data_IF_956192385335
#
_entry.id   IF_956192385335
#
_cell.length_a   1.000
_cell.length_b   1.000
_cell.length_c   1.000
_cell.angle_alpha   90.00
_cell.angle_beta   90.00
_cell.angle_gamma   90.00
#
_symmetry.space_group_name_H-M   'P 1'
#
loop_
_entity.id
_entity.type
_entity.pdbx_description
1 polymer ?
#
# COMPACT_ATOMS: atom_id res chain seq x y z
N UNK A 1 8.36 2.10 -9.88
CA UNK A 1 7.55 3.31 -8.76
C UNK A 1 8.82 2.60 -7.70
N UNK A 2 9.19 3.60 -6.95
CA UNK A 2 10.12 3.70 -5.68
C UNK A 2 9.33 3.74 -4.74
N UNK A 3 9.57 3.27 -3.40
CA UNK A 3 7.99 3.28 -2.44
C UNK A 3 8.90 3.77 -1.45
N UNK A 4 8.53 5.19 -0.83
CA UNK A 4 8.88 5.94 0.61
C UNK A 4 8.04 5.21 1.70
N UNK A 5 8.66 5.00 2.49
CA UNK A 5 8.05 5.10 4.39
C UNK A 5 8.91 5.49 5.09
N UNK A 6 7.91 6.81 5.64
CA UNK A 6 8.81 7.47 6.83
C UNK A 6 8.80 6.43 8.33
N UNK A 7 10.09 6.32 8.31
CA UNK A 7 10.32 5.35 9.43
C UNK A 7 10.63 6.45 10.53
N UNK A 8 10.63 7.77 10.88
CA UNK A 8 10.72 8.48 12.02
C UNK A 8 10.45 9.88 11.70
N UNK A 9 10.54 10.83 12.40
CA UNK A 9 11.26 11.76 12.42
C UNK A 9 12.62 12.11 11.09
N UNK A 10 13.50 11.61 11.68
CA UNK A 10 14.82 12.00 11.50
C UNK A 10 15.17 10.46 10.50
N UNK A 11 14.26 9.57 9.76
CA UNK A 11 14.81 8.78 9.40
C UNK A 11 13.54 8.36 8.45
N UNK A 12 14.37 8.25 6.99
CA UNK A 12 13.06 7.46 5.95
C UNK A 12 14.01 6.11 5.11
N UNK A 13 12.66 5.71 4.58
CA UNK A 13 12.98 4.16 3.89
C UNK A 13 12.73 4.37 2.44
N UNK A 14 13.54 4.03 1.47
CA UNK A 14 13.11 3.86 0.30
C UNK A 14 13.29 2.89 0.17
N UNK A 15 12.14 1.69 -0.36
CA UNK A 15 12.03 0.11 -0.74
C UNK A 15 11.99 -0.02 -2.39
N UNK A 16 12.58 -0.98 -3.24
CA UNK A 16 11.85 -1.50 -4.34
C UNK A 16 12.07 0.07 -5.05
N UNK A 17 11.55 -0.13 -6.45
CA UNK A 17 11.71 0.72 -7.86
C UNK A 17 12.42 0.28 -8.69
N UNK A 18 12.40 0.59 -9.57
CA UNK A 18 13.05 0.37 -11.15
C UNK A 18 14.05 0.97 -11.94
N UNK A 19 15.15 0.49 -12.33
CA UNK A 19 16.39 1.17 -12.69
C UNK A 19 16.41 1.47 -14.48
N UNK A 20 17.17 1.97 -15.12
CA UNK A 20 17.02 2.11 -16.91
C UNK A 20 18.50 0.87 -16.85
N UNK A 21 18.10 -0.60 -17.61
CA UNK A 21 17.02 -0.62 -18.28
C UNK A 21 16.07 -1.43 -17.52
N UNK A 22 14.74 -1.25 -17.34
CA UNK A 22 13.49 -1.94 -16.70
C UNK A 22 13.73 -3.31 -16.32
N UNK A 23 14.55 -3.84 -16.83
CA UNK A 23 14.47 -5.41 -16.97
C UNK A 23 15.69 -5.40 -15.53
N UNK A 24 16.79 -4.60 -15.31
CA UNK A 24 17.74 -4.85 -14.21
C UNK A 24 17.29 -4.66 -13.13
N UNK A 25 17.48 -5.46 -12.26
CA UNK A 25 17.16 -6.10 -10.83
C UNK A 25 18.07 -5.05 -10.07
N UNK A 26 17.63 -4.19 -8.65
CA UNK A 26 18.48 -3.90 -8.64
C UNK A 26 19.32 -4.59 -7.29
N UNK A 27 20.54 -3.82 -7.27
CA UNK A 27 21.57 -4.20 -6.29
C UNK A 27 21.11 -3.86 -5.07
N UNK A 28 20.98 -2.48 -4.60
CA UNK A 28 20.21 -2.30 -3.20
C UNK A 28 18.83 -2.04 -3.16
N UNK A 29 17.97 -2.51 -3.25
CA UNK A 29 16.37 -2.24 -2.99
C UNK A 29 16.03 -1.61 -1.78
N UNK A 30 17.02 -1.94 -0.80
CA UNK A 30 16.82 -1.20 0.45
C UNK A 30 17.70 0.35 0.34
N UNK A 31 17.23 1.55 0.83
CA UNK A 31 18.21 2.64 1.22
C UNK A 31 17.50 3.66 2.57
N UNK A 32 18.08 3.55 3.25
CA UNK A 32 18.19 3.97 4.69
C UNK A 32 19.05 5.43 4.49
N UNK A 33 18.38 6.48 4.93
CA UNK A 33 18.43 8.08 5.06
C UNK A 33 18.33 8.32 6.49
N UNK A 34 18.98 8.64 7.04
CA UNK A 34 19.52 9.35 8.36
C UNK A 34 19.68 11.04 7.98
N UNK A 35 18.73 11.74 8.22
CA UNK A 35 18.69 13.86 8.35
C UNK A 35 19.64 14.16 9.78
N UNK A 36 19.60 13.38 10.98
CA UNK A 36 20.38 13.00 11.96
C UNK A 36 21.97 13.45 11.82
N UNK A 37 22.32 12.71 10.73
CA UNK A 37 23.74 12.15 10.36
C UNK A 37 23.96 13.27 9.17
N UNK A 38 23.45 14.23 9.40
CA UNK A 38 23.61 15.27 7.70
C UNK A 38 23.14 14.40 6.41
N UNK A 39 22.46 13.98 6.58
CA UNK A 39 21.35 13.40 4.89
C UNK A 39 21.90 12.18 4.72
N UNK A 40 22.61 11.72 5.38
CA UNK A 40 24.19 10.27 5.13
C UNK A 40 22.46 9.03 4.55
N UNK A 41 22.97 8.77 3.40
CA UNK A 41 22.06 7.65 2.97
C UNK A 41 23.13 6.28 3.17
N UNK A 42 22.79 5.21 3.27
CA UNK A 42 23.48 3.64 4.02
C UNK A 42 22.08 2.62 3.53
N UNK A 43 22.95 1.65 2.82
CA UNK A 43 22.11 0.38 1.98
C UNK A 43 21.97 -0.58 3.10
N UNK A 44 20.99 -0.74 3.72
CA UNK A 44 20.91 -2.34 4.98
C UNK A 44 20.94 -3.63 4.05
N UNK A 45 21.19 -4.93 4.90
CA UNK A 45 21.23 -5.73 4.35
C UNK A 45 19.59 -6.11 3.24
N UNK A 46 20.16 -6.41 2.07
CA UNK A 46 18.89 -6.94 1.14
C UNK A 46 18.58 -8.23 1.38
N UNK A 47 17.22 -8.57 0.85
CA UNK A 47 16.42 -9.57 0.88
C UNK A 47 16.99 -9.97 -0.60
N UNK A 48 17.17 -11.61 -0.81
CA UNK A 48 17.05 -12.05 -1.85
C UNK A 48 16.10 -11.73 -3.22
N UNK A 49 15.06 -11.40 -3.14
CA UNK A 49 14.23 -10.76 -3.49
C UNK A 49 13.48 -9.38 -3.47
N UNK A 50 13.43 -8.49 -4.25
CA UNK A 50 12.44 -7.15 -3.66
C UNK A 50 10.82 -7.56 -4.42
N UNK A 51 9.82 -6.34 -4.28
CA UNK A 51 8.66 -6.70 -4.68
C UNK A 51 8.57 -5.28 -5.55
N UNK A 52 8.10 -5.56 -6.70
CA UNK A 52 7.43 -4.11 -7.37
C UNK A 52 6.23 -3.96 -7.06
N UNK A 53 5.30 -2.70 -7.19
CA UNK A 53 3.85 -2.47 -6.93
C UNK A 53 3.47 -3.08 -5.50
N UNK A 54 4.10 -2.96 -5.08
CA UNK A 54 3.71 -3.72 -3.23
C UNK A 54 3.89 -2.92 -2.27
N UNK A 55 2.70 -2.21 -1.77
CA UNK A 55 2.94 -1.01 -0.52
C UNK A 55 4.09 -1.17 0.40
N UNK A 56 4.93 -0.55 0.69
CA UNK A 56 5.45 -0.29 1.92
C UNK A 56 4.90 0.49 2.69
N UNK A 57 4.59 -0.18 4.20
CA UNK A 57 3.95 0.73 5.32
C UNK A 57 5.05 0.46 6.53
N UNK A 58 5.38 1.91 6.80
CA UNK A 58 5.82 1.90 8.54
C UNK A 58 4.70 1.51 9.50
N UNK A 59 4.96 0.48 10.40
CA UNK A 59 4.02 0.26 11.31
C UNK A 59 4.45 1.07 12.59
N UNK A 60 5.36 2.32 12.67
CA UNK A 60 5.84 2.75 13.65
C UNK A 60 6.65 1.93 14.81
N UNK A 61 6.54 0.68 15.05
CA UNK A 61 7.10 0.20 15.90
C UNK A 61 8.46 -0.24 15.14
N UNK A 62 9.87 0.34 14.82
CA UNK A 62 10.77 0.19 14.25
C UNK A 62 10.74 -0.92 12.95
N UNK A 63 9.59 -0.66 11.98
CA UNK A 63 9.11 -2.19 11.39
C UNK A 63 8.86 -1.06 10.25
N UNK A 64 9.11 -1.63 9.25
CA UNK A 64 8.35 -1.54 7.40
C UNK A 64 7.48 -2.86 7.45
N UNK A 65 6.68 -2.74 6.93
CA UNK A 65 6.41 -4.41 6.26
C UNK A 65 6.21 -4.15 4.96
N UNK A 66 6.04 -5.07 4.01
CA UNK A 66 5.54 -5.16 2.57
C UNK A 66 4.42 -6.20 2.30
N UNK A 67 3.43 -6.52 1.38
CA UNK A 67 3.50 -7.87 1.36
C UNK A 67 2.54 -7.44 0.05
N UNK A 68 2.89 -8.54 -0.70
CA UNK A 68 1.84 -8.66 -2.68
C UNK A 68 3.18 -8.41 -3.68
N UNK A 69 2.77 -7.42 -4.30
CA UNK A 69 3.27 -6.96 -5.93
C UNK A 69 4.14 -8.29 -6.62
N UNK A 70 5.19 -7.61 -7.74
CA UNK A 70 5.70 -8.68 -8.40
C UNK A 70 7.16 -8.81 -8.06
N UNK A 71 7.79 -10.32 -8.25
CA UNK A 71 9.46 -10.44 -7.58
C UNK A 71 9.94 -9.67 -8.93
N UNK A 72 11.34 -9.00 -7.93
CA UNK A 72 12.06 -8.13 -8.82
C UNK A 72 11.91 -7.44 -10.14
N UNK A 73 12.24 -7.26 -11.01
CA UNK A 73 11.44 -6.61 -12.23
C UNK A 73 11.27 -7.63 -13.42
N UNK A 74 10.71 -8.82 -12.65
CA UNK A 74 9.63 -9.76 -13.62
C UNK A 74 7.83 -9.57 -13.39
N UNK A 75 7.36 -10.12 -13.92
CA UNK A 75 5.84 -9.73 -14.57
C UNK A 75 5.24 -11.02 -13.42
N UNK A 76 6.12 -11.67 -12.74
CA UNK A 76 5.74 -12.55 -11.65
C UNK A 76 5.18 -12.15 -10.14
N UNK A 77 3.85 -12.87 -9.87
CA UNK A 77 3.06 -12.54 -8.49
C UNK A 77 4.00 -12.65 -7.45
N UNK A 78 4.35 -12.04 -6.25
CA UNK A 78 5.18 -12.96 -5.52
C UNK A 78 4.42 -13.66 -4.73
N UNK A 79 5.22 -14.63 -3.96
CA UNK A 79 5.02 -15.83 -2.67
C UNK A 79 3.86 -15.08 -1.76
N UNK A 80 2.91 -15.65 -0.90
CA UNK A 80 1.91 -15.13 0.15
C UNK A 80 3.09 -15.44 1.37
N UNK A 81 3.47 -14.59 1.17
CA UNK A 81 4.29 -14.20 2.18
C UNK A 81 4.31 -12.22 2.11
N UNK A 82 4.86 -11.84 4.06
CA UNK A 82 5.04 -10.44 4.06
C UNK A 82 6.37 -10.45 4.75
N UNK A 83 6.88 -9.73 3.90
CA UNK A 83 8.61 -9.16 4.34
C UNK A 83 8.44 -8.21 5.58
N UNK A 84 8.75 -8.45 6.76
CA UNK A 84 9.16 -7.17 7.23
C UNK A 84 10.40 -6.78 7.61
N UNK A 85 10.97 -5.20 7.77
CA UNK A 85 12.15 -4.92 8.39
C UNK A 85 12.38 -4.16 9.65
N UNK A 86 13.15 -4.75 10.22
CA UNK A 86 13.54 -4.17 11.59
C UNK A 86 14.61 -3.24 11.56
N UNK A 87 14.73 -1.92 11.18
CA UNK A 87 15.13 -1.12 10.89
C UNK A 87 16.13 -0.32 12.10
N UNK A 88 15.96 -0.93 13.17
CA UNK A 88 16.84 -0.50 14.71
C UNK A 88 17.71 -2.14 14.88
N UNK A 89 17.46 -3.32 13.87
CA UNK A 89 18.36 -4.17 14.30
C UNK A 89 19.10 -4.79 12.51
N UNK A 90 18.75 -3.34 11.69
CA UNK A 90 18.74 -3.94 10.36
C UNK A 90 18.21 -4.96 9.90
N UNK A 91 17.26 -6.06 10.16
CA UNK A 91 16.98 -7.26 10.03
C UNK A 91 15.53 -7.30 9.39
N UNK A 92 15.76 -8.15 8.35
CA UNK A 92 14.52 -8.28 7.57
C UNK A 92 14.38 -10.30 8.23
N UNK A 93 12.92 -10.12 8.40
CA UNK A 93 11.96 -10.96 8.76
C UNK A 93 10.72 -11.87 7.71
N UNK A 94 10.51 -12.70 7.61
CA UNK A 94 9.25 -13.28 6.89
C UNK A 94 7.75 -13.42 8.10
N UNK A 95 6.69 -13.08 7.70
CA UNK A 95 5.55 -13.10 8.31
C UNK A 95 4.88 -14.35 6.84
N UNK A 96 3.97 -15.11 7.59
CA UNK A 96 3.36 -16.14 6.71
C UNK A 96 2.22 -14.83 6.19
N UNK A 97 1.80 -14.94 4.99
CA UNK A 97 0.52 -14.65 4.39
C UNK A 97 -0.98 -14.82 4.70
N UNK A 98 -1.78 -14.32 3.99
CA UNK A 98 -2.85 -14.58 4.03
C UNK A 98 -3.49 -16.37 3.94
N UNK A 99 -3.79 -16.87 5.33
CA UNK A 99 -3.72 -18.68 5.28
C UNK A 99 -5.24 -18.48 4.47
N UNK A 100 -6.53 -17.51 4.14
CA UNK A 100 -7.61 -18.17 3.77
C UNK A 100 -7.94 -18.06 2.26
N UNK A 101 -7.07 -17.03 1.54
CA UNK A 101 -7.14 -16.49 0.75
C UNK A 101 -5.42 -16.18 0.20
N UNK A 102 -5.14 -17.17 -0.23
CA UNK A 102 -3.14 -17.23 -0.80
C UNK A 102 -2.98 -16.67 -2.17
N UNK A 103 -3.80 -15.70 -2.54
CA UNK A 103 -3.80 -14.54 -4.03
C UNK A 103 -3.20 -13.65 -3.69
N UNK A 104 -2.28 -12.98 -4.06
CA UNK A 104 -1.07 -12.00 -4.01
C UNK A 104 -2.24 -10.58 -4.86
N UNK A 105 -2.09 -9.67 -4.18
CA UNK A 105 -2.47 -8.41 -4.37
C UNK A 105 -1.30 -7.61 -5.17
N UNK A 106 -1.42 -7.48 -6.03
CA UNK A 106 -0.78 -6.03 -7.11
C UNK A 106 -0.97 -5.14 -7.39
N UNK A 107 -0.30 -3.68 -6.98
CA UNK A 107 -0.87 -2.11 -7.64
C UNK A 107 -2.36 -1.53 -6.79
N UNK A 108 -2.20 -2.80 -5.49
CA UNK A 108 -3.02 -2.11 -4.60
C UNK A 108 -2.62 -1.27 -3.64
N UNK A 109 -3.23 -0.76 -2.35
CA UNK A 109 -2.46 0.36 -1.65
C UNK A 109 -3.22 -0.17 -0.34
N UNK A 110 -1.89 0.38 0.86
CA UNK A 110 -2.37 -0.27 1.84
C UNK A 110 -1.58 1.10 2.53
N UNK A 111 -2.41 0.60 4.41
CA UNK A 111 -1.79 1.68 5.27
C UNK A 111 -2.46 1.17 6.56
N UNK A 112 -1.49 1.72 7.30
CA UNK A 112 -0.94 1.34 8.54
C UNK A 112 -2.41 2.34 9.73
N UNK A 113 -2.60 1.62 10.56
CA UNK A 113 -3.63 2.67 11.80
C UNK A 113 -3.62 1.96 12.95
N UNK A 114 -2.61 2.76 13.33
CA UNK A 114 -1.93 2.78 15.15
C UNK A 114 -2.79 2.36 15.97
N UNK A 115 -4.43 3.00 16.59
CA UNK A 115 -5.33 2.50 17.21
C UNK A 115 -5.86 1.47 17.20
N UNK A 116 -5.56 0.75 16.00
CA UNK A 116 -6.29 -0.85 15.50
C UNK A 116 -5.30 -1.82 15.74
N UNK A 117 -3.65 -1.38 15.19
CA UNK A 117 -2.78 -2.70 14.97
C UNK A 117 -3.02 -2.90 13.66
N UNK A 118 -3.70 -2.49 12.66
CA UNK A 118 -3.83 -3.29 11.77
C UNK A 118 -3.43 -2.41 10.67
N UNK A 119 -2.77 -3.45 9.03
CA UNK A 119 -3.17 -2.60 8.04
C UNK A 119 -4.24 -2.54 7.21
N UNK A 120 -4.57 -1.67 6.77
CA UNK A 120 -6.03 -1.92 5.71
C UNK A 120 -5.31 -2.20 4.22
N UNK A 121 -5.53 -2.47 3.31
CA UNK A 121 -5.47 -3.60 1.99
C UNK A 121 -6.56 -2.86 0.98
N UNK A 122 -6.64 -2.26 0.26
CA UNK A 122 -7.49 -2.26 -1.30
C UNK A 122 -7.29 -1.64 -2.29
N UNK A 123 -7.96 -2.19 -3.16
CA UNK A 123 -8.09 -2.29 -4.63
C UNK A 123 -6.88 -3.57 -5.40
N UNK A 124 -6.52 -2.90 -6.70
CA UNK A 124 -5.47 -3.51 -7.21
C UNK A 124 -6.07 -4.60 -7.85
N UNK A 125 -5.19 -5.58 -7.99
CA UNK A 125 -5.32 -6.90 -9.20
C UNK A 125 -4.78 -7.71 -7.86
N UNK A 126 -6.09 -9.02 -7.90
CA UNK A 126 -5.61 -10.50 -7.65
C UNK A 126 -4.74 -11.28 -8.48
N UNK A 127 -3.86 -12.06 -7.83
CA UNK A 127 -3.22 -12.80 -8.75
C UNK A 127 -2.89 -13.86 -7.83
N UNK A 128 -2.85 -15.18 -8.63
CA UNK A 128 -2.11 -16.33 -8.14
C UNK A 128 -0.72 -16.44 -8.07
N UNK A 129 -0.03 -16.68 -6.89
CA UNK A 129 1.62 -17.05 -6.63
C UNK A 129 2.24 -17.41 -7.67
N UNK A 130 2.97 -16.90 -8.65
CA UNK A 130 3.89 -17.58 -9.42
C UNK A 130 3.64 -17.05 -10.62
N UNK A 131 2.03 -16.37 -10.80
CA UNK A 131 1.48 -16.35 -12.29
C UNK A 131 2.40 -14.79 -12.55
N UNK A 132 1.76 -14.76 -13.78
CA UNK A 132 2.31 -13.21 -14.78
C UNK A 132 1.14 -12.56 -14.45
N UNK A 133 1.50 -11.32 -13.93
CA UNK A 133 0.33 -10.21 -13.71
C UNK A 133 -0.80 -9.96 -14.38
N UNK A 134 -0.81 -10.40 -15.77
CA UNK A 134 -1.33 -10.08 -16.94
C UNK A 134 -2.82 -11.28 -16.63
N UNK A 135 -2.93 -12.28 -15.98
CA UNK A 135 -3.83 -13.09 -15.55
C UNK A 135 -4.70 -12.62 -14.34
N UNK A 136 -4.57 -10.97 -14.05
CA UNK A 136 -4.53 -10.80 -12.69
C UNK A 136 -6.10 -10.46 -12.82
N UNK A 137 -6.89 -10.43 -11.76
CA UNK A 137 -8.60 -9.39 -11.86
C UNK A 137 -8.62 -8.56 -10.82
N UNK A 138 -9.36 -7.51 -11.14
CA UNK A 138 -9.29 -6.40 -10.36
C UNK A 138 -9.89 -7.25 -8.84
N UNK A 139 -9.43 -6.30 -7.61
CA UNK A 139 -10.21 -6.87 -6.61
C UNK A 139 -11.24 -5.47 -6.57
N UNK A 140 -12.43 -6.22 -5.94
CA UNK A 140 -13.27 -5.49 -5.50
C UNK A 140 -13.37 -4.23 -4.25
N UNK A 141 -13.36 -3.15 -4.49
CA UNK A 141 -13.14 -1.90 -3.53
C UNK A 141 -13.91 -2.27 -2.02
N UNK A 142 -14.96 -3.07 -2.14
CA UNK A 142 -16.01 -3.53 -1.16
C UNK A 142 -15.14 -4.50 -0.12
N UNK A 143 -13.94 -5.41 -0.85
CA UNK A 143 -13.30 -6.27 -0.58
C UNK A 143 -12.35 -5.30 0.70
N UNK A 144 -12.53 -5.32 1.04
CA UNK A 144 -11.21 -4.61 2.37
C UNK A 144 -10.09 -6.02 2.85
N UNK A 145 -8.98 -6.09 2.91
CA UNK A 145 -8.08 -7.08 2.83
C UNK A 145 -7.50 -6.08 4.56
N UNK A 146 -7.48 -6.93 5.94
CA UNK A 146 -6.09 -6.17 6.87
C UNK A 146 -5.28 -7.43 7.48
N UNK A 147 -4.36 -6.76 7.63
CA UNK A 147 -3.46 -7.28 8.76
C UNK A 147 -2.96 -7.08 9.75
N UNK A 148 -3.33 -7.62 10.97
CA UNK A 148 -3.14 -7.53 12.39
C UNK A 148 -2.08 -7.52 12.78
N UNK A 149 -0.76 -6.35 13.40
CA UNK A 149 0.49 -6.58 13.47
C UNK A 149 1.00 -7.07 14.89
N UNK A 150 -0.15 -6.51 15.70
CA UNK A 150 -0.15 -7.27 17.42
C UNK A 150 -0.49 -8.72 17.28
N UNK A 151 -1.53 -9.39 16.00
CA UNK A 151 -2.06 -10.35 16.48
C UNK A 151 -1.12 -11.53 15.40
N UNK A 152 -0.78 -10.82 14.78
CA UNK A 152 -0.01 -11.65 13.22
C UNK A 152 -1.40 -12.05 12.34
N UNK A 153 -2.19 -11.87 12.62
CA UNK A 153 -3.72 -12.45 12.08
C UNK A 153 -4.02 -11.79 10.71
N UNK A 154 -4.58 -12.60 9.16
CA UNK A 154 -5.30 -11.70 8.53
C UNK A 154 -6.97 -11.79 8.30
N UNK A 155 -7.37 -11.25 7.78
CA UNK A 155 -8.67 -10.99 8.12
C UNK A 155 -9.73 -9.59 6.79
N UNK A 156 -10.70 -10.39 6.48
CA UNK A 156 -11.32 -9.52 4.88
C UNK A 156 -12.36 -8.67 6.10
N UNK A 157 -12.93 -7.75 5.46
CA UNK A 157 -14.16 -6.76 5.84
C UNK A 157 -14.76 -6.36 4.71
N UNK A 158 -15.98 -7.05 4.50
CA UNK A 158 -17.24 -6.68 3.68
C UNK A 158 -17.55 -5.21 3.87
N UNK A 159 -17.37 -4.45 2.72
CA UNK A 159 -17.80 -3.34 3.20
C UNK A 159 -19.04 -2.59 2.37
N UNK A 160 -19.59 -1.92 2.29
CA UNK A 160 -20.91 -1.41 1.99
C UNK A 160 -21.01 0.37 1.26
N UNK A 161 -21.54 0.35 0.22
CA UNK A 161 -21.19 1.96 -0.15
C UNK A 161 -22.24 2.74 0.10
N UNK A 162 -22.11 3.69 0.75
CA UNK A 162 -23.46 4.11 1.53
C UNK A 162 -24.34 5.07 0.30
N UNK A 163 -25.86 4.57 0.68
CA UNK A 163 -26.71 4.75 -0.33
C UNK A 163 -26.53 3.93 -1.81
N UNK A 164 -26.30 2.73 -1.22
CA UNK A 164 -25.44 1.90 -2.50
C UNK A 164 -25.33 2.25 -3.65
N UNK A 165 -24.30 2.99 -3.96
CA UNK A 165 -24.03 3.28 -4.67
C UNK A 165 -22.85 2.54 -5.47
N UNK A 166 -22.42 2.41 -6.65
CA UNK A 166 -21.37 1.49 -7.50
C UNK A 166 -20.24 2.46 -6.99
N UNK A 167 -19.49 0.99 -6.60
CA UNK A 167 -18.00 1.77 -6.38
C UNK A 167 -16.85 1.29 -7.64
N UNK A 168 -16.12 1.62 -8.60
CA UNK A 168 -15.60 1.11 -9.13
C UNK A 168 -14.29 0.68 -8.71
N UNK A 169 -13.85 -1.23 -9.07
CA UNK A 169 -12.75 -1.32 -8.63
C UNK A 169 -11.22 -0.09 -9.47
N UNK A 170 -10.15 -0.57 -8.93
CA UNK A 170 -9.03 0.61 -9.11
C UNK A 170 -7.94 0.08 -8.51
N UNK A 171 -6.44 0.74 -9.73
CA UNK A 171 -5.36 0.29 -9.49
C UNK A 171 -4.74 1.64 -9.06
N UNK A 172 -3.49 1.82 -8.32
CA UNK A 172 -3.04 3.26 -8.05
C UNK A 172 -3.39 4.60 -8.11
N UNK A 173 -4.44 3.79 -7.14
CA UNK A 173 -4.80 5.15 -6.10
C UNK A 173 -4.24 5.23 -4.98
N UNK A 174 -4.17 6.27 -4.36
CA UNK A 174 -4.03 6.40 -2.61
C UNK A 174 -5.18 6.23 -1.82
N UNK A 175 -4.33 5.90 -0.69
CA UNK A 175 -5.11 6.00 0.81
C UNK A 175 -4.51 6.53 1.85
N UNK A 176 -5.18 7.67 2.66
CA UNK A 176 -4.36 8.64 3.29
C UNK A 176 -5.10 8.41 4.57
N UNK A 177 -4.84 7.97 5.55
CA UNK A 177 -5.56 7.70 7.00
C UNK A 177 -6.03 9.52 7.48
N UNK A 178 -7.72 9.14 8.00
CA UNK A 178 -8.02 11.08 8.52
C UNK A 178 -7.15 11.34 10.09
N UNK A 179 -6.85 12.12 10.26
CA UNK A 179 -6.25 11.80 11.76
C UNK A 179 -7.13 12.06 12.54
N UNK A 180 -6.93 11.40 13.74
CA UNK A 180 -8.13 11.80 15.17
C UNK A 180 -9.36 10.75 14.30
N UNK A 181 -9.53 10.12 13.53
CA UNK A 181 -10.86 9.88 13.13
C UNK A 181 -10.82 8.28 12.55
N UNK A 182 -11.87 7.59 12.80
CA UNK A 182 -12.34 5.77 12.30
C UNK A 182 -12.02 5.74 10.66
N UNK A 183 -11.95 7.02 9.88
CA UNK A 183 -11.84 7.21 8.16
C UNK A 183 -10.61 7.15 7.46
N UNK A 184 -10.19 6.47 6.37
CA UNK A 184 -9.71 6.93 5.50
C UNK A 184 -9.96 7.46 3.49
N UNK A 185 -9.34 8.60 3.62
CA UNK A 185 -9.20 8.96 1.99
C UNK A 185 -9.08 8.22 1.45
N UNK A 186 -9.84 7.64 0.73
CA UNK A 186 -9.63 6.73 -1.42
C UNK A 186 -9.76 7.82 -1.85
N UNK A 187 -8.40 7.94 -3.04
CA UNK A 187 -8.53 9.11 -4.09
C UNK A 187 -8.04 8.75 -5.11
N UNK A 188 -8.44 8.78 -6.55
CA UNK A 188 -8.17 8.81 -7.51
C UNK A 188 -8.34 7.08 -8.10
N UNK A 189 -6.82 7.02 -9.12
CA UNK A 189 -6.86 5.25 -9.59
C UNK A 189 -7.47 5.46 -10.75
N UNK A 190 -7.00 4.12 -11.78
CA UNK A 190 -7.19 3.94 -12.93
C UNK A 190 -8.46 2.79 -12.93
N UNK A 191 -9.05 3.13 -13.51
CA UNK A 191 -10.27 1.91 -13.55
C UNK A 191 -9.77 0.93 -14.85
N UNK A 192 -10.19 -0.10 -14.92
CA UNK A 192 -10.29 -1.27 -16.04
C UNK A 192 -8.69 -1.34 -16.68
N UNK A 193 -9.26 -1.94 -17.65
CA UNK A 193 -7.52 -2.64 -18.64
C UNK A 193 -7.37 -1.94 -19.43
N UNK A 194 -7.79 -0.48 -19.57
CA UNK A 194 -7.18 0.54 -20.69
C UNK A 194 -6.49 1.78 -20.31
N UNK A 195 -6.42 1.76 -18.50
CA UNK A 195 -5.82 2.61 -17.78
C UNK A 195 -6.33 4.43 -18.02
N UNK A 196 -7.80 4.37 -18.03
CA UNK A 196 -8.78 5.07 -17.95
C UNK A 196 -8.67 5.69 -16.44
N UNK A 197 -9.01 7.22 -16.22
CA UNK A 197 -9.17 7.43 -14.90
C UNK A 197 -10.35 7.12 -14.13
N UNK A 198 -10.68 6.78 -12.64
CA UNK A 198 -12.09 6.30 -11.93
C UNK A 198 -12.49 7.70 -12.55
N UNK A 199 -13.95 7.88 -12.31
CA UNK A 199 -14.86 8.78 -12.53
C UNK A 199 -15.12 8.75 -11.03
N UNK A 200 -15.67 8.13 -10.54
CA UNK A 200 -16.06 7.99 -9.10
C UNK A 200 -14.50 8.48 -8.35
N UNK A 201 -14.25 9.01 -8.44
CA UNK A 201 -12.37 9.13 -8.00
C UNK A 201 -12.57 9.71 -6.73
N UNK A 202 -13.26 9.62 -5.87
CA UNK A 202 -13.39 10.30 -4.37
C UNK A 202 -14.30 9.63 -3.27
N UNK A 203 -13.52 9.13 -2.38
CA UNK A 203 -14.50 8.21 -1.09
C UNK A 203 -13.75 8.49 0.47
N UNK A 204 -14.76 8.31 1.10
CA UNK A 204 -14.03 8.21 2.77
C UNK A 204 -14.90 6.90 3.17
N UNK A 205 -13.79 5.68 3.23
CA UNK A 205 -13.53 4.74 4.22
C UNK A 205 -13.72 4.58 5.81
N UNK A 206 -14.76 4.37 6.57
CA UNK A 206 -15.09 4.00 7.81
C UNK A 206 -14.84 2.97 8.10
N UNK A 207 -13.69 2.65 8.81
CA UNK A 207 -12.96 1.13 8.79
C UNK A 207 -13.42 0.37 10.29
N UNK A 208 -14.26 1.58 11.18
CA UNK A 208 -15.65 1.09 11.94
C UNK A 208 -16.90 0.47 11.67
N UNK A 209 -17.58 1.10 10.80
CA UNK A 209 -18.64 0.98 10.11
C UNK A 209 -18.70 0.08 9.07
N UNK A 210 -17.41 -0.51 8.19
CA UNK A 210 -17.00 -0.99 6.93
C UNK A 210 -18.22 -0.16 5.87
N UNK A 211 -18.11 0.74 5.62
CA UNK A 211 -18.49 1.46 4.81
C UNK A 211 -18.08 2.62 4.23
N UNK A 212 -17.97 2.67 2.56
CA UNK A 212 -17.73 3.80 1.49
C UNK A 212 -18.58 5.00 1.33
N UNK A 213 -17.99 5.98 1.69
CA UNK A 213 -19.41 7.33 1.38
C UNK A 213 -18.53 8.25 0.46
N UNK A 214 -19.02 8.09 -0.78
CA UNK A 214 -18.77 9.24 -2.08
C UNK A 214 -18.52 10.82 -1.36
N UNK A 215 -17.31 11.30 -1.79
CA UNK A 215 -17.04 12.76 -1.53
C UNK A 215 -17.43 13.16 -3.01
N UNK A 216 -18.11 14.27 -2.80
CA UNK A 216 -18.53 15.46 -4.35
C UNK A 216 -17.67 16.77 -3.53
N UNK A 217 -16.90 16.93 -5.14
CA UNK A 217 -16.45 18.09 -4.69
C UNK A 217 -17.22 19.18 -5.25
N UNK A 218 -18.46 19.15 -5.90
CA UNK A 218 -18.75 19.80 -6.69
C UNK A 218 -17.55 20.82 -8.03
N UNK A 219 -17.10 19.66 -8.76
CA UNK A 219 -15.97 20.65 -9.93
C UNK A 219 -15.06 21.28 -9.56
N UNK A 220 -14.95 21.58 -7.96
CA UNK A 220 -13.84 22.35 -7.42
C UNK A 220 -12.95 21.19 -7.18
N UNK A 221 -11.35 21.63 -7.07
CA UNK A 221 -10.05 20.79 -6.70
C UNK A 221 -9.65 19.66 -8.26
N UNK A 222 -8.63 18.66 -7.46
CA UNK A 222 -7.83 18.53 -8.56
C UNK A 222 -8.24 17.98 -9.57
N UNK A 223 -9.81 16.94 -9.56
CA UNK A 223 -9.92 15.70 -10.45
C UNK A 223 -9.92 14.81 -10.48
N UNK A 224 -9.74 13.56 -11.67
CA UNK A 224 -9.46 12.20 -11.29
C UNK A 224 -8.17 12.43 -11.67
N UNK A 225 -7.19 11.34 -11.23
CA UNK A 225 -5.82 11.35 -11.13
C UNK A 225 -5.27 9.85 -10.82
N UNK A 226 -4.27 9.41 -11.01
CA UNK A 226 -3.59 7.95 -11.04
C UNK A 226 -2.26 8.04 -10.44
N UNK A 227 -1.45 7.47 -9.66
CA UNK A 227 -0.09 7.04 -9.67
C UNK A 227 0.70 8.49 -8.66
N UNK A 228 -0.57 8.94 -8.35
CA UNK A 228 0.36 10.11 -7.15
C UNK A 228 0.45 9.56 -5.63
N UNK A 229 1.06 9.97 -5.01
CA UNK A 229 1.24 10.20 -3.54
C UNK A 229 0.11 11.04 -3.22
N UNK A 230 -0.36 10.84 -1.61
CA UNK A 230 -0.92 11.89 -0.59
C UNK A 230 0.04 11.43 0.81
N UNK A 231 -0.59 12.48 1.80
CA UNK A 231 -0.40 12.34 2.63
C UNK A 231 -1.08 13.17 3.74
N UNK A 232 -1.20 12.72 4.92
CA UNK A 232 -2.16 13.58 6.09
C UNK A 232 -1.24 14.31 7.08
N UNK A 233 -1.33 15.58 7.46
CA UNK A 233 -1.36 16.27 8.57
C UNK A 233 -1.86 17.14 9.48
N UNK A 234 -2.26 16.56 10.25
CA UNK A 234 -3.25 17.29 11.76
C UNK A 234 -2.20 18.74 11.78
N UNK A 235 -3.10 19.81 11.17
CA UNK A 235 -2.21 21.36 11.94
C UNK A 235 -3.17 20.84 13.27
N UNK A 236 -1.99 21.43 14.14
CA UNK A 236 -2.36 21.51 15.40
C UNK A 236 -2.88 23.05 15.52
N UNK A 237 -3.91 23.58 15.41
CA UNK A 237 -4.74 24.67 15.95
C UNK A 237 -4.15 25.39 17.16
N UNK A 238 -3.05 26.39 17.00
CA UNK A 238 -3.23 27.26 18.01
C UNK A 238 -3.97 28.29 18.73
#
# INVERSE_FOLDING_TARGET
MAMTAIASQTQFILYGGVTEPTSQTLAYPLWKCSTNLNNSMSTPPSQVFYTLYSPVVDTRASTIWTWGGLINTTDIASINAASTFDYSREKWNTVEGDPTNGNIWIKHTAVFIEKTGRIYMMGGYEVKPGEVSSTGTFNDMTHVRWFDTNQNTWGTDQATVAGNQPITSRILHTVTPIPGSNKLLVYGGYNDQEAKLSQDYAYVYDFVAKEYTPLNFNQTGPGPRASHSGKSSSQSAC
#
